data_IF_553769890174
#
_entry.id   IF_553769890174
#
_cell.length_a   1.000
_cell.length_b   1.000
_cell.length_c   1.000
_cell.angle_alpha   90.00
_cell.angle_beta   90.00
_cell.angle_gamma   90.00
#
_symmetry.space_group_name_H-M   'P 1'
#
loop_
_entity.id
_entity.type
_entity.pdbx_description
1 polymer ?
#
# COMPACT_ATOMS: atom_id res chain seq x y z
N UNK A 1 5.95 44.98 -53.21
CA UNK A 1 7.08 43.76 -53.56
C UNK A 1 7.77 43.52 -52.99
N UNK A 2 7.85 42.11 -52.30
CA UNK A 2 6.93 41.61 -51.34
C UNK A 2 7.44 41.23 -49.56
N UNK A 3 6.82 41.37 -48.83
CA UNK A 3 6.60 40.86 -47.68
C UNK A 3 6.66 39.34 -47.49
N UNK A 4 7.08 38.56 -47.35
CA UNK A 4 7.25 37.23 -47.05
C UNK A 4 7.59 36.29 -45.42
N UNK A 5 6.80 36.85 -44.87
CA UNK A 5 6.32 36.04 -43.39
C UNK A 5 6.10 34.57 -43.32
N UNK A 6 7.09 33.85 -42.74
CA UNK A 6 6.69 32.13 -42.61
C UNK A 6 5.97 32.25 -41.55
N UNK A 7 4.49 31.74 -41.99
CA UNK A 7 3.96 30.86 -40.81
C UNK A 7 3.85 29.70 -40.93
N UNK A 8 4.14 29.21 -39.62
CA UNK A 8 4.15 28.01 -38.84
C UNK A 8 2.85 27.22 -39.18
N UNK A 9 2.78 26.47 -39.67
CA UNK A 9 1.59 25.76 -39.65
C UNK A 9 1.32 24.73 -38.15
N UNK A 10 0.87 25.31 -37.68
CA UNK A 10 0.32 24.04 -36.39
C UNK A 10 -1.04 23.15 -36.72
N UNK A 11 -0.06 21.69 -37.08
CA UNK A 11 -1.62 20.87 -37.18
C UNK A 11 -2.29 20.50 -36.14
N UNK A 12 -3.92 21.21 -36.46
CA UNK A 12 -5.24 20.89 -35.73
C UNK A 12 -5.61 19.44 -35.04
N UNK A 13 -4.47 18.15 -35.93
CA UNK A 13 -5.06 16.70 -35.46
C UNK A 13 -4.57 15.98 -33.93
N UNK A 14 -4.24 17.21 -32.93
CA UNK A 14 -3.82 17.22 -31.69
C UNK A 14 -4.51 17.22 -30.54
N UNK A 15 -5.98 18.15 -30.74
CA UNK A 15 -6.76 18.19 -30.19
C UNK A 15 -8.00 17.31 -29.72
N UNK A 16 -7.94 16.82 -30.73
CA UNK A 16 -9.10 15.52 -30.50
C UNK A 16 -8.99 14.27 -29.81
N UNK A 17 -7.53 13.91 -29.71
CA UNK A 17 -7.07 12.63 -28.87
C UNK A 17 -7.36 12.76 -27.76
N UNK A 18 -7.48 14.52 -27.18
CA UNK A 18 -7.28 14.38 -25.12
C UNK A 18 -9.02 14.79 -25.02
N UNK A 19 -9.67 15.45 -25.77
CA UNK A 19 -11.33 15.11 -25.73
C UNK A 19 -12.09 13.56 -25.24
N UNK A 20 -11.66 12.90 -26.10
CA UNK A 20 -11.86 11.45 -26.10
C UNK A 20 -11.78 10.63 -24.87
N UNK A 21 -10.49 10.65 -23.91
CA UNK A 21 -10.38 10.26 -22.39
C UNK A 21 -11.00 10.25 -21.43
N UNK A 22 -11.29 11.91 -21.55
CA UNK A 22 -11.97 12.47 -20.14
C UNK A 22 -13.38 12.42 -20.12
N UNK A 23 -14.20 11.62 -21.33
CA UNK A 23 -15.63 11.59 -20.96
C UNK A 23 -15.50 9.88 -19.90
N UNK A 24 -14.87 8.96 -20.34
CA UNK A 24 -15.21 7.89 -19.68
C UNK A 24 -15.18 7.37 -18.25
N UNK A 25 -14.96 8.76 -17.14
CA UNK A 25 -14.69 8.80 -16.05
C UNK A 25 -15.46 9.57 -15.33
N UNK A 26 -16.62 10.40 -15.83
CA UNK A 26 -17.99 10.89 -15.43
C UNK A 26 -18.35 9.76 -14.72
N UNK A 27 -19.08 9.85 -13.57
CA UNK A 27 -19.84 9.39 -13.11
C UNK A 27 -21.21 10.11 -12.78
N UNK A 28 -22.39 10.14 -13.08
CA UNK A 28 -23.69 11.09 -13.36
C UNK A 28 -23.67 11.56 -12.04
N UNK A 29 -23.74 12.87 -12.34
CA UNK A 29 -24.06 14.04 -11.05
C UNK A 29 -25.40 14.52 -11.40
N UNK A 30 -26.15 13.84 -10.14
CA UNK A 30 -28.30 14.00 -10.40
C UNK A 30 -27.94 15.72 -10.88
N UNK A 31 -28.88 15.84 -11.72
CA UNK A 31 -29.40 17.02 -11.86
C UNK A 31 -30.22 18.01 -10.81
N UNK A 32 -29.43 19.32 -10.18
CA UNK A 32 -30.57 19.81 -9.32
C UNK A 32 -31.38 20.82 -10.39
N UNK A 33 -32.66 20.35 -10.33
CA UNK A 33 -34.20 20.97 -10.90
C UNK A 33 -34.16 22.15 -9.99
N UNK A 34 -34.25 23.30 -10.46
CA UNK A 34 -34.87 24.84 -9.79
C UNK A 34 -36.23 24.50 -9.23
N UNK A 35 -36.67 25.26 -8.18
CA UNK A 35 -37.96 25.81 -7.80
C UNK A 35 -38.21 26.75 -8.49
N UNK A 36 -39.50 26.28 -8.96
CA UNK A 36 -41.20 27.25 -9.51
C UNK A 36 -42.14 26.64 -8.73
N UNK A 37 -42.80 27.85 -8.37
CA UNK A 37 -43.46 27.30 -6.82
C UNK A 37 -45.40 27.19 -8.18
N UNK A 38 -46.26 26.89 -6.95
CA UNK A 38 -47.72 26.71 -7.51
C UNK A 38 -48.30 25.59 -8.03
N UNK A 39 -49.00 24.87 -7.63
CA UNK A 39 -50.58 24.56 -7.38
C UNK A 39 -50.98 23.38 -7.25
N UNK A 40 -52.44 23.17 -6.38
CA UNK A 40 -52.17 22.40 -5.53
C UNK A 40 -53.15 20.79 -5.68
N UNK A 41 -52.93 20.05 -4.83
CA UNK A 41 -53.54 18.64 -4.25
C UNK A 41 -54.57 18.13 -5.12
N UNK A 42 -53.89 16.89 -5.61
CA UNK A 42 -55.43 15.85 -6.27
C UNK A 42 -54.74 14.47 -6.01
N UNK A 43 -55.41 14.01 -5.49
CA UNK A 43 -55.40 12.57 -5.26
C UNK A 43 -55.20 11.05 -6.30
N UNK A 44 -54.39 10.57 -6.16
CA UNK A 44 -54.34 9.24 -7.10
C UNK A 44 -53.55 7.98 -5.73
N UNK A 45 -54.82 7.08 -5.47
CA UNK A 45 -54.76 5.87 -4.74
C UNK A 45 -53.59 4.95 -6.28
N UNK A 46 -52.75 4.59 -6.31
CA UNK A 46 -52.18 3.17 -6.56
C UNK A 46 -51.81 1.99 -5.43
N UNK A 47 -52.31 1.19 -5.27
CA UNK A 47 -52.19 0.00 -4.95
C UNK A 47 -50.99 -0.64 -5.65
N UNK A 48 -50.44 -1.99 -5.04
CA UNK A 48 -49.41 -3.28 -5.34
C UNK A 48 -47.91 -2.79 -5.70
N UNK A 49 -47.21 -3.38 -5.02
CA UNK A 49 -47.01 -4.18 -4.27
C UNK A 49 -45.76 -4.89 -4.03
N UNK A 50 -45.50 -5.71 -2.89
CA UNK A 50 -44.57 -6.62 -2.37
C UNK A 50 -43.08 -6.42 -2.53
N UNK A 51 -42.89 -5.66 -1.38
CA UNK A 51 -41.10 -5.01 -0.96
C UNK A 51 -40.92 -6.47 -0.17
N UNK A 52 -40.40 -7.85 -0.83
CA UNK A 52 -40.29 -9.20 -0.17
C UNK A 52 -39.14 -8.51 0.46
N UNK A 53 -39.01 -8.81 2.36
CA UNK A 53 -38.48 -9.26 3.24
C UNK A 53 -37.19 -10.27 3.04
N UNK A 54 -35.45 -9.91 2.49
CA UNK A 54 -34.40 -10.05 2.33
C UNK A 54 -33.80 -10.29 3.59
N UNK A 55 -33.81 -10.37 4.39
CA UNK A 55 -32.81 -10.45 5.76
C UNK A 55 -32.61 -12.01 5.69
N UNK A 56 -31.03 -11.50 4.59
CA UNK A 56 -30.10 -13.23 4.78
C UNK A 56 -29.39 -13.12 5.97
N UNK A 57 -29.75 -14.13 7.03
CA UNK A 57 -29.08 -14.38 7.66
C UNK A 57 -27.40 -14.83 7.29
N UNK A 58 -26.64 -13.96 7.58
CA UNK A 58 -25.06 -14.44 7.55
C UNK A 58 -24.48 -15.75 8.67
N UNK A 59 -24.87 -17.02 8.57
CA UNK A 59 -23.60 -18.03 9.58
C UNK A 59 -22.48 -17.21 9.27
N UNK A 60 -21.71 -17.70 10.70
CA UNK A 60 -20.67 -17.56 10.70
C UNK A 60 -19.53 -17.90 9.64
N UNK A 61 -18.34 -17.11 9.74
CA UNK A 61 -17.45 -18.10 9.13
C UNK A 61 -17.16 -19.09 8.33
N UNK A 62 -17.05 -20.07 7.11
CA UNK A 62 -16.07 -20.85 7.14
C UNK A 62 -15.76 -20.31 5.49
N UNK A 63 -14.49 -20.91 4.91
CA UNK A 63 -13.74 -20.12 4.12
C UNK A 63 -14.48 -20.19 2.77
N UNK A 64 -14.58 -18.54 1.86
CA UNK A 64 -14.02 -18.44 0.43
C UNK A 64 -12.84 -18.58 0.60
N UNK A 65 -11.99 -19.75 0.91
CA UNK A 65 -10.85 -20.05 0.31
C UNK A 65 -11.04 -20.59 -1.83
N UNK A 66 -11.44 -18.93 -2.25
CA UNK A 66 -11.10 -18.82 -3.73
C UNK A 66 -10.19 -19.70 -4.09
N UNK A 67 -10.32 -20.49 -4.89
CA UNK A 67 -9.14 -21.00 -5.48
C UNK A 67 -7.90 -20.28 -6.15
N UNK A 68 -6.96 -19.75 -5.59
CA UNK A 68 -5.85 -18.76 -5.86
C UNK A 68 -5.62 -19.15 -6.79
N UNK A 69 -6.35 -18.47 -8.24
CA UNK A 69 -5.72 -18.93 -9.93
C UNK A 69 -4.12 -19.09 -9.60
N UNK A 70 -3.55 -19.83 -10.24
CA UNK A 70 -2.16 -20.13 -10.37
C UNK A 70 -1.48 -19.23 -11.21
N UNK A 71 -2.47 -18.45 -12.00
CA UNK A 71 -1.87 -17.47 -12.55
C UNK A 71 -1.86 -15.81 -11.64
N UNK A 72 -2.57 -15.68 -10.42
CA UNK A 72 -1.66 -14.47 -9.76
C UNK A 72 -0.23 -14.58 -9.42
N UNK A 73 0.45 -15.96 -8.99
CA UNK A 73 1.75 -16.32 -8.93
C UNK A 73 2.79 -15.67 -10.25
N UNK A 74 2.22 -15.35 -11.85
CA UNK A 74 2.73 -14.85 -12.67
C UNK A 74 3.85 -14.24 -12.37
N UNK A 75 3.43 -12.71 -11.38
CA UNK A 75 4.36 -11.92 -11.39
C UNK A 75 5.69 -12.22 -10.95
N UNK A 76 5.09 -13.44 -9.37
CA UNK A 76 6.07 -13.80 -8.68
C UNK A 76 7.10 -14.26 -9.42
N UNK A 77 6.45 -15.50 -10.50
CA UNK A 77 7.37 -16.28 -10.74
C UNK A 77 8.20 -15.60 -12.31
N UNK A 78 7.81 -14.28 -12.93
CA UNK A 78 8.45 -13.26 -13.66
C UNK A 78 9.54 -13.23 -12.78
N UNK A 79 9.34 -12.18 -11.73
CA UNK A 79 10.22 -11.77 -10.86
C UNK A 79 11.26 -12.54 -10.21
N UNK A 80 11.21 -13.53 -9.99
CA UNK A 80 11.87 -14.56 -9.80
C UNK A 80 13.08 -14.92 -10.84
N UNK A 81 12.61 -15.28 -11.92
CA UNK A 81 12.90 -15.29 -13.44
C UNK A 81 14.22 -14.33 -13.74
N UNK A 82 13.99 -13.02 -13.65
CA UNK A 82 14.24 -12.19 -14.18
C UNK A 82 15.61 -11.96 -12.64
N UNK A 83 15.42 -12.32 -12.02
CA UNK A 83 16.71 -12.32 -10.88
C UNK A 83 17.36 -13.30 -10.71
N UNK A 84 17.15 -14.88 -11.26
CA UNK A 84 18.18 -15.76 -11.41
C UNK A 84 18.71 -15.44 -12.62
N UNK A 85 18.04 -15.09 -13.57
CA UNK A 85 18.98 -14.31 -14.93
C UNK A 85 19.97 -13.62 -14.34
N UNK A 86 19.80 -12.50 -13.69
CA UNK A 86 21.16 -11.93 -13.43
C UNK A 86 21.96 -11.98 -12.79
N UNK A 87 21.38 -13.01 -11.44
CA UNK A 87 22.31 -13.50 -10.44
C UNK A 87 23.16 -14.44 -11.46
N UNK A 88 22.54 -15.43 -12.44
CA UNK A 88 22.99 -16.54 -12.93
C UNK A 88 23.83 -16.34 -13.96
N UNK A 89 23.94 -15.12 -14.52
CA UNK A 89 24.76 -14.15 -15.60
C UNK A 89 26.00 -13.80 -14.57
N UNK A 90 26.16 -13.20 -13.71
CA UNK A 90 27.07 -12.49 -12.92
C UNK A 90 27.90 -13.64 -12.44
N UNK A 91 27.11 -14.97 -11.65
CA UNK A 91 28.07 -16.07 -11.58
C UNK A 91 28.89 -16.55 -12.44
N UNK A 92 28.43 -16.73 -14.06
CA UNK A 92 29.14 -17.68 -14.58
C UNK A 92 29.97 -16.75 -15.41
N UNK A 93 30.08 -15.25 -15.42
CA UNK A 93 30.56 -14.43 -16.25
C UNK A 93 31.96 -13.51 -15.38
N UNK A 94 31.67 -13.78 -14.26
CA UNK A 94 32.09 -12.59 -13.88
C UNK A 94 32.73 -13.31 -12.00
N UNK A 95 31.95 -14.00 -11.34
CA UNK A 95 32.67 -14.64 -9.93
C UNK A 95 32.80 -15.82 -9.93
N UNK A 96 32.68 -17.03 -10.77
CA UNK A 96 33.32 -18.27 -11.24
C UNK A 96 34.45 -18.10 -11.82
N UNK A 97 34.69 -17.19 -12.89
CA UNK A 97 35.90 -16.94 -13.42
C UNK A 97 36.96 -16.55 -12.66
N UNK A 98 36.53 -15.39 -11.88
CA UNK A 98 37.58 -14.41 -10.67
C UNK A 98 37.74 -15.61 -9.45
N UNK A 99 36.91 -16.53 -9.15
CA UNK A 99 37.36 -17.82 -8.12
C UNK A 99 38.19 -18.94 -8.92
N UNK A 100 37.88 -19.39 -9.96
CA UNK A 100 38.98 -20.16 -10.33
C UNK A 100 40.17 -19.62 -10.89
N UNK A 101 40.27 -17.97 -11.05
CA UNK A 101 41.83 -17.53 -11.26
C UNK A 101 42.79 -17.49 -10.12
N UNK A 102 41.56 -16.70 -9.48
CA UNK A 102 42.74 -17.27 -8.10
C UNK A 102 42.96 -18.29 -7.52
N UNK A 103 42.25 -19.60 -7.50
CA UNK A 103 42.77 -20.54 -7.38
C UNK A 103 44.11 -21.68 -8.37
N UNK A 104 44.01 -20.85 -9.67
CA UNK A 104 44.61 -20.68 -10.65
C UNK A 104 46.32 -20.31 -10.72
N UNK A 105 45.98 -18.94 -9.93
CA UNK A 105 47.16 -18.09 -9.66
C UNK A 105 48.00 -18.33 -8.50
N UNK A 106 47.25 -18.30 -7.18
CA UNK A 106 47.58 -18.57 -5.82
C UNK A 106 47.41 -19.83 -5.18
N UNK A 107 46.76 -20.78 -5.31
CA UNK A 107 46.46 -21.83 -4.91
C UNK A 107 45.22 -21.57 -3.97
N UNK A 108 44.89 -20.74 -3.19
CA UNK A 108 43.95 -20.24 -2.01
C UNK A 108 42.87 -19.00 -3.15
N UNK A 109 42.14 -18.52 -2.19
CA UNK A 109 41.03 -17.97 -2.61
C UNK A 109 41.98 -16.69 -1.99
N UNK A 110 41.84 -15.39 -2.48
CA UNK A 110 42.13 -14.11 -1.75
C UNK A 110 41.04 -13.17 -1.24
N UNK A 111 41.61 -12.26 -0.46
CA UNK A 111 40.50 -11.57 0.40
C UNK A 111 39.39 -10.82 0.02
N UNK A 112 39.41 -10.74 -1.11
CA UNK A 112 38.68 -9.60 -2.30
C UNK A 112 37.63 -10.59 -2.11
N UNK A 113 38.43 -11.83 -3.31
CA UNK A 113 37.27 -12.83 -3.73
C UNK A 113 36.36 -13.34 -2.64
N UNK A 114 36.80 -13.89 -0.84
CA UNK A 114 36.11 -13.73 -0.19
C UNK A 114 35.29 -13.21 0.15
N UNK A 115 35.58 -12.04 0.50
CA UNK A 115 34.85 -10.91 1.12
C UNK A 115 33.64 -10.60 -0.20
N UNK A 116 34.08 -10.41 -1.56
CA UNK A 116 32.44 -10.34 -2.69
C UNK A 116 31.81 -11.78 -2.36
N UNK A 117 32.17 -12.71 -2.09
CA UNK A 117 31.32 -14.01 -2.12
C UNK A 117 30.87 -14.08 -1.06
N UNK A 118 31.32 -13.47 0.35
CA UNK A 118 30.00 -13.40 1.31
C UNK A 118 29.38 -12.37 1.53
N UNK A 119 29.84 -11.28 0.45
CA UNK A 119 29.11 -10.13 0.74
C UNK A 119 27.48 -10.38 -0.17
N UNK A 120 27.85 -11.28 -1.79
CA UNK A 120 26.83 -11.22 -2.41
C UNK A 120 25.70 -12.34 -1.90
N UNK A 121 26.14 -13.31 -1.56
CA UNK A 121 25.35 -14.62 -0.90
C UNK A 121 24.62 -14.03 0.51
N UNK A 122 25.24 -13.26 1.48
CA UNK A 122 24.69 -12.78 2.70
C UNK A 122 23.61 -11.90 2.06
N UNK A 123 23.73 -10.68 1.38
CA UNK A 123 22.53 -10.40 0.64
C UNK A 123 21.54 -10.97 -0.04
N UNK A 124 21.89 -12.26 -0.81
CA UNK A 124 20.73 -12.81 -1.34
C UNK A 124 20.28 -13.61 -0.03
N UNK A 125 20.81 -14.00 0.48
CA UNK A 125 20.25 -14.78 1.89
C UNK A 125 18.85 -14.14 2.43
N UNK A 126 19.69 -12.84 2.69
CA UNK A 126 18.59 -11.65 3.41
C UNK A 126 17.60 -11.18 2.37
N UNK A 127 17.89 -10.91 1.53
CA UNK A 127 16.59 -11.40 0.52
C UNK A 127 15.74 -11.61 -0.05
N UNK A 128 16.33 -13.08 -0.29
CA UNK A 128 15.43 -14.14 -0.31
C UNK A 128 14.22 -14.65 1.48
N UNK A 129 14.77 -14.55 1.96
CA UNK A 129 14.02 -14.59 3.69
C UNK A 129 13.17 -13.63 3.34
N UNK A 130 13.56 -12.78 3.33
CA UNK A 130 12.59 -11.00 3.37
C UNK A 130 11.28 -11.35 2.43
N UNK A 131 11.78 -11.88 1.04
CA UNK A 131 10.52 -11.52 -0.08
C UNK A 131 10.01 -13.07 0.52
N UNK A 132 10.42 -14.09 0.88
CA UNK A 132 9.64 -15.42 1.62
C UNK A 132 8.34 -14.85 2.58
N UNK A 133 8.93 -13.99 3.46
CA UNK A 133 8.10 -13.48 5.08
C UNK A 133 7.14 -12.34 4.00
N UNK A 134 7.85 -11.66 2.90
CA UNK A 134 6.53 -10.43 2.75
C UNK A 134 5.86 -11.56 2.12
N UNK A 135 5.70 -12.25 1.53
CA UNK A 135 4.65 -13.26 0.31
C UNK A 135 3.67 -14.08 1.60
N UNK A 136 4.33 -14.44 2.53
CA UNK A 136 3.37 -15.29 3.37
C UNK A 136 2.90 -14.75 4.81
N UNK A 137 3.59 -13.86 5.40
CA UNK A 137 2.80 -13.01 6.41
C UNK A 137 1.36 -12.58 5.83
N UNK A 138 0.80 -13.07 6.71
CA UNK A 138 -0.44 -12.25 7.13
C UNK A 138 -0.69 -11.22 6.88
N UNK A 139 -0.87 -10.09 6.50
CA UNK A 139 -0.79 -8.77 6.29
C UNK A 139 -0.89 -8.10 7.56
N UNK A 140 -1.91 -8.62 8.16
CA UNK A 140 -2.70 -7.67 9.24
C UNK A 140 -4.49 -7.84 8.96
N UNK A 141 -5.03 -8.49 9.74
CA UNK A 141 -6.48 -8.42 9.76
C UNK A 141 -7.42 -7.94 10.90
N UNK A 142 -8.38 -7.31 10.05
CA UNK A 142 -9.56 -6.67 11.61
C UNK A 142 -9.63 -8.29 12.36
N UNK A 143 -9.49 -7.84 13.92
CA UNK A 143 -9.58 -8.98 15.02
C UNK A 143 -10.89 -9.12 14.92
N UNK A 144 -11.59 -10.75 15.27
CA UNK A 144 -12.74 -11.52 15.21
C UNK A 144 -13.32 -10.81 16.90
N UNK A 145 -12.94 -9.83 17.28
CA UNK A 145 -13.41 -9.06 18.75
C UNK A 145 -14.82 -8.64 18.56
N UNK A 146 -15.73 -8.69 19.64
CA UNK A 146 -17.00 -8.00 19.42
C UNK A 146 -16.84 -6.28 19.59
N UNK A 147 -16.25 -6.03 19.54
CA UNK A 147 -15.56 -4.58 19.39
C UNK A 147 -15.38 -4.11 17.89
N UNK A 148 -15.53 -5.25 16.97
CA UNK A 148 -14.97 -4.70 15.82
C UNK A 148 -16.08 -5.12 14.67
N UNK A 149 -16.95 -5.92 15.42
CA UNK A 149 -18.53 -6.43 15.48
C UNK A 149 -19.26 -5.49 14.61
N UNK A 150 -20.22 -5.24 13.63
CA UNK A 150 -21.56 -4.23 13.56
C UNK A 150 -22.63 -4.88 14.75
N UNK A 151 -22.80 -6.41 15.00
CA UNK A 151 -23.93 -6.88 15.49
C UNK A 151 -23.51 -6.13 17.15
N UNK A 152 -22.62 -4.99 17.65
CA UNK A 152 -23.11 -4.27 19.21
C UNK A 152 -22.92 -2.88 18.46
N UNK A 153 -23.78 -2.40 18.53
CA UNK A 153 -24.11 -1.16 18.58
C UNK A 153 -24.05 -0.13 19.85
N UNK A 154 -23.67 -0.69 20.92
CA UNK A 154 -23.74 -0.44 22.06
C UNK A 154 -22.48 -0.13 23.09
N UNK A 155 -21.17 -0.66 22.32
CA UNK A 155 -20.13 -0.89 23.13
C UNK A 155 -19.66 0.30 23.05
N UNK A 156 -19.11 1.22 24.21
CA UNK A 156 -18.46 2.31 24.16
C UNK A 156 -17.28 1.73 24.09
N UNK A 157 -16.76 2.10 23.21
CA UNK A 157 -15.40 1.38 22.06
C UNK A 157 -14.32 1.81 22.98
N UNK A 158 -13.20 1.23 23.77
CA UNK A 158 -12.13 1.55 24.79
C UNK A 158 -11.02 2.49 23.16
N UNK A 159 -11.41 1.62 22.24
CA UNK A 159 -9.99 1.69 21.03
C UNK A 159 -10.56 3.11 20.74
N UNK A 160 -9.08 4.30 21.21
CA UNK A 160 -9.76 5.45 20.60
C UNK A 160 -9.46 5.80 18.92
N UNK A 161 -10.39 5.67 17.91
CA UNK A 161 -10.48 6.04 16.83
C UNK A 161 -10.89 7.38 15.87
N UNK A 162 -9.65 7.87 15.15
CA UNK A 162 -9.61 8.97 14.45
C UNK A 162 -9.95 9.09 13.22
N UNK A 163 -9.88 8.01 12.42
CA UNK A 163 -10.25 8.47 11.27
C UNK A 163 -12.11 7.89 10.75
N UNK A 164 -12.50 9.12 10.69
CA UNK A 164 -14.28 9.29 10.41
C UNK A 164 -14.45 8.92 9.38
N UNK A 165 -15.36 8.68 8.58
CA UNK A 165 -16.98 9.53 7.53
C UNK A 165 -16.69 10.98 7.10
N UNK A 166 -16.63 11.84 6.34
CA UNK A 166 -17.72 12.86 5.96
C UNK A 166 -18.37 13.18 6.75
N UNK A 167 -19.57 12.20 7.65
CA UNK A 167 -20.62 12.74 8.15
C UNK A 167 -20.65 12.29 9.79
N UNK A 168 -19.11 12.47 10.18
CA UNK A 168 -18.67 12.21 11.52
C UNK A 168 -18.78 10.91 11.83
N UNK A 169 -19.19 9.58 11.62
CA UNK A 169 -19.58 8.43 11.47
C UNK A 169 -18.49 7.70 11.54
N UNK A 170 -18.01 6.45 12.54
CA UNK A 170 -17.58 5.56 12.50
C UNK A 170 -16.99 4.60 11.20
N UNK A 171 -15.82 4.79 10.58
CA UNK A 171 -15.85 4.02 9.47
C UNK A 171 -15.84 2.44 9.61
N UNK A 172 -16.38 1.91 8.42
CA UNK A 172 -16.84 0.54 8.28
C UNK A 172 -17.03 -0.43 6.84
N UNK A 173 -16.69 -1.39 6.77
CA UNK A 173 -16.50 -2.10 5.64
C UNK A 173 -17.77 -3.09 5.81
N UNK A 174 -18.54 -2.69 4.59
CA UNK A 174 -19.74 -3.51 4.02
C UNK A 174 -19.48 -4.70 3.69
N UNK A 175 -17.99 -5.22 2.93
CA UNK A 175 -17.86 -6.48 2.70
C UNK A 175 -17.29 -7.78 3.87
N UNK A 176 -16.58 -7.07 4.90
CA UNK A 176 -16.12 -7.81 5.89
C UNK A 176 -17.03 -7.82 7.23
N UNK A 177 -18.15 -6.82 7.28
CA UNK A 177 -18.84 -6.46 8.34
C UNK A 177 -18.32 -6.31 9.59
N UNK A 178 -17.35 -5.19 9.29
CA UNK A 178 -16.72 -4.86 10.41
C UNK A 178 -16.28 -3.53 10.42
N UNK A 179 -16.12 -3.02 11.75
CA UNK A 179 -15.41 -1.68 11.51
C UNK A 179 -14.36 -1.21 11.03
N UNK A 180 -14.03 -0.25 11.03
CA UNK A 180 -12.43 -0.28 10.25
C UNK A 180 -11.67 0.86 11.53
N UNK A 181 -10.44 -0.16 12.46
CA UNK A 181 -9.35 0.87 12.69
C UNK A 181 -8.26 1.83 11.80
N UNK A 182 -8.08 2.68 12.37
CA UNK A 182 -7.51 3.69 11.62
C UNK A 182 -6.45 2.76 10.61
N UNK A 183 -6.27 3.60 9.24
CA UNK A 183 -5.52 3.46 8.59
C UNK A 183 -5.45 2.24 7.74
N UNK A 184 -7.25 1.46 7.88
CA UNK A 184 -7.84 -0.02 7.85
C UNK A 184 -7.95 0.20 6.20
N UNK A 185 -7.75 -0.34 5.31
CA UNK A 185 -8.71 -0.87 4.20
C UNK A 185 -9.17 -1.77 3.73
N UNK A 186 -10.15 -1.85 2.58
CA UNK A 186 -10.30 -2.89 2.01
C UNK A 186 -9.70 -3.65 1.28
N UNK A 187 -8.69 -4.42 0.76
CA UNK A 187 -8.34 -4.90 -0.35
C UNK A 187 -9.28 -5.83 -0.96
N UNK A 188 -9.84 -5.56 -1.90
CA UNK A 188 -10.73 -6.56 -3.24
C UNK A 188 -10.41 -7.66 -3.81
N UNK A 189 -8.82 -7.19 -3.98
CA UNK A 189 -7.98 -8.36 -4.26
C UNK A 189 -8.08 -10.16 -3.27
N UNK A 190 -7.65 -9.43 -1.90
CA UNK A 190 -7.19 -10.23 -1.03
C UNK A 190 -8.71 -10.47 -0.17
N UNK A 191 -9.77 -9.63 -0.63
CA UNK A 191 -11.08 -10.20 0.27
C UNK A 191 -11.28 -9.76 1.14
N UNK A 192 -9.79 -8.68 2.06
CA UNK A 192 -10.23 -8.80 3.25
C UNK A 192 -10.02 -6.92 3.70
N UNK A 193 -10.46 -6.75 4.83
CA UNK A 193 -9.51 -5.48 5.53
C UNK A 193 -8.24 -5.13 5.96
N UNK A 194 -7.20 -4.77 5.33
CA UNK A 194 -5.70 -4.91 5.71
C UNK A 194 -5.57 -3.70 7.08
N UNK A 195 -5.02 -4.14 8.42
CA UNK A 195 -4.58 -3.24 9.34
C UNK A 195 -3.15 -2.31 8.23
N UNK A 196 -3.38 -0.94 8.36
CA UNK A 196 -2.08 -0.27 8.31
C UNK A 196 -1.85 -0.47 6.61
N UNK A 197 -3.02 -0.80 5.68
CA UNK A 197 -2.85 -0.96 4.26
C UNK A 197 -2.08 -0.23 3.27
N UNK A 198 -0.88 -0.30 3.09
CA UNK A 198 -0.44 0.31 2.48
C UNK A 198 -0.82 0.24 0.66
N UNK A 199 -0.52 -1.29 0.22
CA UNK A 199 -1.00 -1.26 -1.33
C UNK A 199 -1.59 -3.26 -1.48
N UNK A 200 -2.09 -3.38 -2.82
CA UNK A 200 -2.11 -4.81 -2.87
C UNK A 200 -0.18 -5.29 -3.78
N UNK A 201 0.20 -6.00 -3.99
CA UNK A 201 1.44 -6.50 -4.50
C UNK A 201 1.12 -7.17 -5.06
N UNK A 202 1.50 -7.22 -6.44
CA UNK A 202 1.26 -8.49 -7.25
C UNK A 202 2.42 -9.23 -6.93
N UNK A 203 3.86 -8.47 -7.39
CA UNK A 203 4.81 -9.25 -7.21
C UNK A 203 5.27 -10.20 -5.86
N UNK A 204 4.19 -9.63 -4.87
CA UNK A 204 4.51 -10.64 -3.62
C UNK A 204 3.08 -11.52 -4.10
N UNK A 205 2.31 -11.51 -4.66
CA UNK A 205 0.71 -12.18 -4.30
C UNK A 205 0.21 -11.92 -3.22
N UNK A 206 -0.12 -10.95 -2.49
CA UNK A 206 -0.08 -10.21 -1.15
C UNK A 206 -0.32 -8.91 -1.14
N UNK A 207 -1.51 -8.73 -0.24
CA UNK A 207 -0.70 -7.50 0.42
C UNK A 207 -0.16 -6.99 1.42
N UNK A 208 0.44 -5.47 1.03
CA UNK A 208 1.26 -5.13 2.30
C UNK A 208 0.70 -4.01 3.02
N UNK A 209 0.83 -3.95 4.62
CA UNK A 209 0.41 -3.69 5.67
C UNK A 209 0.63 -4.04 6.89
N UNK A 210 0.39 -3.74 8.13
CA UNK A 210 0.84 -3.44 9.63
C UNK A 210 1.97 -4.89 9.13
N UNK A 211 1.97 -6.06 9.22
CA UNK A 211 2.45 -7.07 10.07
C UNK A 211 3.38 -7.66 8.72
N UNK A 212 3.60 -7.64 7.48
CA UNK A 212 4.95 -7.67 6.77
C UNK A 212 5.16 -6.23 5.83
N UNK A 213 4.78 -5.18 6.00
CA UNK A 213 5.59 -4.18 5.46
C UNK A 213 6.97 -3.55 5.39
N UNK A 214 7.61 -4.35 6.50
CA UNK A 214 8.79 -4.45 7.22
C UNK A 214 9.87 -5.07 6.13
N UNK A 215 9.39 -6.37 6.06
CA UNK A 215 9.54 -7.63 4.99
C UNK A 215 9.47 -7.17 3.48
N UNK A 216 8.80 -6.12 3.36
CA UNK A 216 8.42 -5.94 1.96
C UNK A 216 9.79 -4.54 1.45
N UNK A 217 10.23 -4.05 2.41
CA UNK A 217 11.00 -2.83 2.89
C UNK A 217 12.44 -3.48 2.43
N UNK A 218 12.74 -4.45 2.77
CA UNK A 218 13.82 -5.08 3.37
C UNK A 218 14.01 -6.00 2.18
N UNK A 219 12.94 -6.61 1.28
CA UNK A 219 12.88 -7.07 0.04
C UNK A 219 13.40 -6.00 -0.85
N UNK A 220 12.84 -5.16 -0.99
CA UNK A 220 13.02 -4.05 -1.88
C UNK A 220 14.65 -3.39 -1.29
N UNK A 221 15.05 -3.17 -0.49
CA UNK A 221 16.29 -2.80 -0.27
C UNK A 221 17.64 -3.73 -0.90
N UNK A 222 17.22 -5.14 -0.01
CA UNK A 222 18.34 -5.98 -1.08
C UNK A 222 18.37 -6.54 -2.24
N UNK A 223 17.06 -5.94 -3.05
CA UNK A 223 16.85 -6.39 -4.33
C UNK A 223 17.53 -5.23 -4.80
N UNK A 224 17.28 -4.04 -4.49
CA UNK A 224 18.34 -2.58 -5.05
C UNK A 224 19.39 -2.98 -4.78
N UNK A 225 20.43 -3.10 -3.67
CA UNK A 225 21.88 -3.55 -3.45
C UNK A 225 22.15 -3.95 -4.33
N UNK A 226 21.62 -5.94 -4.26
CA UNK A 226 22.08 -6.65 -4.89
C UNK A 226 22.08 -6.02 -6.39
N UNK A 227 20.75 -5.84 -7.21
CA UNK A 227 20.93 -5.01 -8.64
C UNK A 227 21.99 -3.98 -9.16
N UNK A 228 22.30 -3.33 -8.24
CA UNK A 228 23.22 -2.34 -8.11
C UNK A 228 25.02 -3.07 -8.18
N UNK A 229 24.83 -3.39 -7.40
CA UNK A 229 25.99 -4.28 -6.93
C UNK A 229 26.53 -5.02 -8.33
N UNK A 230 25.72 -5.66 -8.64
CA UNK A 230 25.93 -6.59 -9.60
C UNK A 230 26.38 -5.71 -11.09
N UNK A 231 25.73 -5.15 -11.34
CA UNK A 231 25.87 -3.89 -12.26
C UNK A 231 27.23 -3.44 -12.53
N UNK A 232 27.37 -2.87 -11.55
CA UNK A 232 28.85 -2.19 -11.07
C UNK A 232 29.82 -3.52 -11.27
N UNK A 233 29.61 -4.60 -10.80
CA UNK A 233 30.40 -5.46 -10.82
C UNK A 233 30.90 -6.68 -12.49
N UNK A 234 30.04 -6.22 -13.08
CA UNK A 234 29.57 -7.15 -14.79
C UNK A 234 29.95 -6.18 -15.64
N UNK A 235 29.62 -4.41 -15.72
CA UNK A 235 30.40 -3.78 -16.26
C UNK A 235 31.84 -3.95 -17.21
N UNK A 236 32.80 -3.93 -16.43
CA UNK A 236 33.83 -4.50 -16.85
C UNK A 236 34.13 -5.67 -17.91
N UNK A 237 33.35 -6.51 -17.30
CA UNK A 237 33.41 -7.60 -18.04
C UNK A 237 32.75 -7.56 -19.23
N UNK A 238 31.52 -6.99 -18.92
CA UNK A 238 30.60 -6.44 -20.53
C UNK A 238 31.63 -5.50 -21.48
N UNK A 239 32.33 -4.89 -21.30
CA UNK A 239 33.35 -4.13 -21.93
C UNK A 239 34.66 -5.24 -22.54
N UNK A 240 34.43 -6.46 -21.43
CA UNK A 240 36.07 -6.87 -22.50
C UNK A 240 35.34 -7.67 -23.28
N UNK A 241 33.68 -8.48 -23.41
CA UNK A 241 33.17 -9.10 -23.80
C UNK A 241 32.92 -8.40 -25.08
N UNK A 242 32.56 -7.19 -25.61
CA UNK A 242 32.77 -6.40 -26.46
C UNK A 242 33.59 -6.04 -27.21
N UNK A 243 34.93 -6.03 -26.65
CA UNK A 243 36.23 -5.91 -27.42
C UNK A 243 37.07 -6.71 -27.94
N UNK A 244 36.30 -8.29 -27.03
CA UNK A 244 37.01 -8.72 -27.93
C UNK A 244 36.44 -9.85 -29.27
N UNK A 245 37.32 -10.16 -30.24
CA UNK A 245 36.42 -10.92 -31.68
C UNK A 245 36.34 -11.96 -31.35
N UNK A 246 36.58 -12.87 -30.32
CA UNK A 246 36.78 -14.30 -30.19
C UNK A 246 35.46 -14.46 -29.16
N UNK A 247 34.68 -13.56 -28.51
CA UNK A 247 33.12 -13.97 -27.98
C UNK A 247 32.20 -14.42 -28.41
N UNK A 248 31.87 -15.54 -28.11
CA UNK A 248 30.36 -16.15 -28.97
C UNK A 248 29.24 -14.77 -29.11
N UNK A 249 28.38 -15.12 -30.22
CA UNK A 249 27.59 -14.04 -30.27
C UNK A 249 26.25 -14.69 -28.88
N UNK A 250 26.15 -15.46 -28.57
CA UNK A 250 25.15 -15.91 -27.35
C UNK A 250 25.69 -15.66 -26.06
N UNK A 251 26.97 -15.40 -25.56
CA UNK A 251 27.63 -15.10 -24.67
C UNK A 251 27.98 -13.51 -24.52
N UNK A 252 27.68 -12.78 -25.64
CA UNK A 252 27.42 -11.47 -25.85
C UNK A 252 25.70 -10.80 -25.48
N UNK A 253 24.95 -11.77 -26.21
CA UNK A 253 23.66 -10.98 -25.75
C UNK A 253 23.49 -11.25 -24.51
N UNK A 254 23.56 -12.72 -24.16
CA UNK A 254 23.23 -12.71 -22.49
C UNK A 254 23.84 -11.78 -21.44
N UNK A 255 25.09 -11.79 -21.36
CA UNK A 255 25.80 -10.56 -21.00
C UNK A 255 25.44 -9.41 -20.77
N UNK A 256 25.04 -8.70 -21.85
CA UNK A 256 24.48 -7.64 -22.69
C UNK A 256 22.92 -7.24 -21.99
N UNK A 257 22.45 -8.24 -21.99
CA UNK A 257 20.38 -8.43 -21.52
C UNK A 257 20.78 -8.27 -20.16
N UNK A 258 21.46 -9.52 -19.34
CA UNK A 258 21.25 -9.37 -17.89
C UNK A 258 22.35 -8.13 -17.42
N UNK A 259 22.92 -7.35 -17.86
CA UNK A 259 23.54 -6.12 -17.81
C UNK A 259 22.22 -4.86 -18.01
N UNK A 260 21.73 -5.23 -19.04
CA UNK A 260 20.19 -4.51 -18.69
C UNK A 260 19.17 -4.30 -18.18
N UNK A 261 18.91 -5.84 -17.64
CA UNK A 261 17.65 -5.94 -16.91
C UNK A 261 18.67 -5.73 -15.43
N UNK A 262 19.45 -6.01 -15.02
CA UNK A 262 20.03 -5.25 -13.81
C UNK A 262 20.20 -3.79 -13.51
N UNK A 263 21.22 -2.88 -14.73
CA UNK A 263 20.39 -1.31 -14.57
C UNK A 263 18.93 -0.86 -14.41
N UNK A 264 18.65 -1.52 -15.30
CA UNK A 264 17.26 -1.05 -14.96
C UNK A 264 16.40 -1.39 -14.02
N UNK A 265 16.54 -2.31 -13.58
CA UNK A 265 15.94 -3.03 -12.61
C UNK A 265 16.20 -2.30 -11.26
N UNK A 266 17.87 -1.51 -10.96
CA UNK A 266 18.64 -1.08 -10.05
C UNK A 266 17.83 0.40 -9.94
N UNK A 267 17.58 0.85 -11.03
CA UNK A 267 17.34 2.42 -11.28
C UNK A 267 15.67 1.98 -10.38
N UNK A 268 14.76 1.03 -11.46
CA UNK A 268 13.36 1.40 -10.93
C UNK A 268 13.68 0.85 -8.98
N UNK A 269 14.09 0.30 -8.60
CA UNK A 269 14.16 -0.73 -7.27
C UNK A 269 14.52 0.56 -6.24
N UNK A 270 15.43 1.65 -6.63
CA UNK A 270 15.65 2.61 -5.99
C UNK A 270 15.25 3.49 -5.97
N UNK A 271 14.57 4.50 -7.32
CA UNK A 271 13.53 5.03 -7.14
C UNK A 271 12.38 4.84 -6.05
N UNK A 272 11.82 3.60 -6.22
CA UNK A 272 10.77 3.23 -5.25
C UNK A 272 11.20 2.95 -3.85
N UNK A 273 12.22 2.45 -3.62
CA UNK A 273 13.08 2.33 -2.42
C UNK A 273 13.27 3.51 -1.70
N UNK A 274 13.56 5.12 -2.46
CA UNK A 274 13.47 5.98 -1.84
C UNK A 274 12.21 6.65 -1.40
N UNK A 275 11.28 6.62 -2.47
CA UNK A 275 9.61 6.70 -2.33
C UNK A 275 8.98 6.06 -0.79
N UNK A 276 9.40 5.24 -0.72
CA UNK A 276 9.02 4.02 0.87
C UNK A 276 9.80 4.67 1.50
N UNK A 277 11.16 4.88 1.64
CA UNK A 277 12.37 5.51 2.42
C UNK A 277 11.24 6.57 3.10
N UNK A 278 10.83 7.63 2.20
CA UNK A 278 9.86 8.88 2.71
C UNK A 278 8.94 8.85 3.26
N UNK A 279 8.19 7.81 2.66
CA UNK A 279 7.14 7.05 3.17
C UNK A 279 7.12 7.39 5.08
N UNK A 280 8.45 6.17 4.95
CA UNK A 280 8.42 5.90 6.68
C UNK A 280 9.15 6.94 7.57
N UNK A 281 9.95 8.07 6.86
CA UNK A 281 10.46 8.96 7.78
C UNK A 281 9.11 10.15 8.22
N UNK A 282 8.33 9.96 6.93
CA UNK A 282 6.96 10.91 7.58
C UNK A 282 6.10 10.07 8.25
N UNK A 283 6.28 8.67 8.08
CA UNK A 283 4.86 8.21 8.64
C UNK A 283 3.81 7.72 7.94
N UNK A 284 3.72 8.10 6.54
CA UNK A 284 2.48 7.59 5.51
C UNK A 284 2.50 6.43 5.23
N UNK A 285 1.36 6.34 4.53
CA UNK A 285 1.08 4.72 3.83
C UNK A 285 0.95 5.34 2.23
N UNK A 286 1.19 4.50 1.53
CA UNK A 286 1.13 4.87 -0.10
C UNK A 286 -0.47 5.22 -0.20
N UNK A 287 -1.38 4.60 0.66
CA UNK A 287 -2.82 5.11 0.77
C UNK A 287 -2.97 6.67 0.93
N UNK A 288 -2.30 6.94 2.25
CA UNK A 288 -2.45 8.29 2.85
C UNK A 288 -2.41 9.30 2.11
N UNK A 289 -0.74 8.95 1.07
CA UNK A 289 0.01 9.69 0.34
C UNK A 289 -1.39 9.79 -0.60
N UNK A 290 -1.90 9.35 -1.13
CA UNK A 290 -2.65 9.15 -2.56
C UNK A 290 -4.06 10.18 -2.31
N UNK A 291 -4.68 9.14 -1.70
CA UNK A 291 -5.96 10.39 -0.78
C UNK A 291 -5.37 11.90 -0.48
N UNK A 292 -4.45 12.17 -0.27
CA UNK A 292 -3.78 13.27 0.15
C UNK A 292 -3.34 13.82 -1.27
N UNK A 293 -3.19 13.33 -1.85
CA UNK A 293 -2.58 14.33 -2.95
C UNK A 293 -3.88 14.47 -3.98
N UNK A 294 -4.90 13.38 -4.02
CA UNK A 294 -5.59 13.59 -4.67
C UNK A 294 -7.01 14.53 -4.38
N UNK A 295 -6.44 15.24 -3.29
CA UNK A 295 -7.71 16.28 -2.87
C UNK A 295 -7.56 17.47 -3.05
N UNK A 296 -8.45 18.38 -3.53
CA UNK A 296 -8.35 19.77 -4.27
C UNK A 296 -7.94 21.02 -3.22
N UNK A 297 -6.94 20.51 -2.16
CA UNK A 297 -6.01 21.45 -1.08
C UNK A 297 -4.14 20.59 -1.10
N UNK A 298 -3.99 20.75 -2.49
CA UNK A 298 -2.40 20.85 -2.10
C UNK A 298 -1.54 21.15 -0.44
N UNK A 299 -2.32 21.23 0.41
CA UNK A 299 -1.58 21.70 1.53
C UNK A 299 -0.32 20.18 2.06
N UNK A 300 0.67 20.54 2.13
CA UNK A 300 1.97 19.54 2.13
C UNK A 300 2.19 19.28 3.97
N UNK A 301 0.50 19.30 4.58
CA UNK A 301 0.89 19.36 6.10
C UNK A 301 1.69 18.01 6.52
N UNK A 302 2.65 18.18 7.30
CA UNK A 302 3.28 16.66 7.99
C UNK A 302 1.83 15.42 8.58
N UNK A 303 2.24 14.71 8.23
CA UNK A 303 1.24 13.24 8.25
C UNK A 303 0.72 13.08 9.52
N UNK A 304 -0.25 13.46 10.31
CA UNK A 304 -1.14 13.65 11.70
C UNK A 304 -0.55 12.14 12.82
N UNK A 305 0.53 11.26 11.85
CA UNK A 305 0.73 9.98 12.15
C UNK A 305 2.30 10.38 12.70
N UNK A 306 2.74 11.45 12.13
CA UNK A 306 4.16 11.81 12.49
C UNK A 306 4.95 12.08 13.61
N UNK A 307 5.78 11.17 14.36
CA UNK A 307 5.94 11.08 15.59
C UNK A 307 7.40 11.23 15.78
N UNK A 308 8.31 12.16 14.67
CA UNK A 308 9.12 12.66 14.32
C UNK A 308 10.26 11.01 13.72
N UNK A 309 10.93 11.65 12.99
CA UNK A 309 12.11 10.45 12.84
C UNK A 309 12.35 9.88 13.16
N UNK A 310 12.92 9.19 14.80
CA UNK A 310 13.39 8.14 15.16
C UNK A 310 12.10 7.08 14.96
N UNK A 311 11.35 8.07 15.68
CA UNK A 311 9.83 7.12 16.34
C UNK A 311 9.01 6.51 15.20
N UNK A 312 8.80 6.98 13.85
CA UNK A 312 8.21 6.71 12.39
C UNK A 312 9.07 5.37 11.81
N UNK A 313 10.29 5.52 11.99
CA UNK A 313 11.51 4.64 11.43
C UNK A 313 11.02 3.46 12.52
N UNK A 314 11.32 3.54 13.86
CA UNK A 314 11.15 2.49 15.07
C UNK A 314 9.35 1.90 14.53
N UNK A 315 8.33 2.92 14.50
CA UNK A 315 7.63 2.27 13.93
C UNK A 315 7.30 1.29 13.10
N UNK A 316 7.97 0.70 12.26
CA UNK A 316 8.35 0.35 11.18
C UNK A 316 9.21 -0.81 11.52
N UNK A 317 10.81 -0.57 11.31
CA UNK A 317 11.79 -1.38 11.89
C UNK A 317 11.87 -2.10 13.04
N UNK A 318 10.65 -1.35 14.21
CA UNK A 318 11.27 -2.57 15.17
C UNK A 318 11.79 -1.60 16.47
N UNK A 319 11.35 -2.11 17.27
CA UNK A 319 12.05 -1.91 18.27
C UNK A 319 13.81 -1.78 18.86
N UNK A 320 14.29 -2.37 18.14
CA UNK A 320 15.55 -2.50 18.38
C UNK A 320 16.51 -2.61 17.10
N UNK A 321 17.47 -1.24 17.12
CA UNK A 321 18.66 -0.54 16.14
C UNK A 321 19.31 -1.93 15.39
N UNK A 322 19.48 -2.49 16.18
CA UNK A 322 20.13 -3.51 15.50
C UNK A 322 19.80 -4.85 14.61
N UNK A 323 18.78 -5.02 14.70
CA UNK A 323 17.02 -6.12 14.03
C UNK A 323 16.89 -4.67 12.49
N UNK A 324 17.27 -3.64 12.55
CA UNK A 324 16.32 -2.93 11.57
C UNK A 324 16.80 -4.06 10.28
N UNK A 325 17.97 -4.02 9.77
CA UNK A 325 18.37 -4.63 8.63
C UNK A 325 18.10 -6.47 8.70
N UNK A 326 17.72 -6.90 10.00
CA UNK A 326 17.40 -8.40 9.95
C UNK A 326 15.91 -8.77 9.58
N UNK A 327 15.34 -9.60 8.97
CA UNK A 327 14.12 -9.84 8.77
C UNK A 327 13.30 -10.63 9.11
N UNK A 328 13.50 -9.77 10.97
CA UNK A 328 12.38 -10.00 12.30
C UNK A 328 11.87 -9.11 12.63
N UNK A 329 10.58 -9.31 12.67
CA UNK A 329 9.69 -8.05 13.43
C UNK A 329 9.43 -8.22 14.97
N UNK A 330 10.10 -7.40 15.68
CA UNK A 330 9.71 -7.43 17.32
C UNK A 330 9.15 -6.50 18.16
N UNK A 331 7.96 -5.95 16.91
CA UNK A 331 7.08 -4.96 17.95
C UNK A 331 6.14 -5.73 18.55
N UNK A 332 5.34 -5.09 19.23
CA UNK A 332 4.13 -5.61 20.34
C UNK A 332 2.94 -5.22 19.71
N UNK A 333 3.01 -4.55 19.07
CA UNK A 333 1.79 -3.27 18.46
C UNK A 333 0.97 -4.72 17.65
N UNK A 334 -0.27 -4.33 18.03
CA UNK A 334 -0.93 -5.10 16.83
C UNK A 334 -1.76 -4.38 15.58
N UNK A 335 -0.81 -2.80 15.19
CA UNK A 335 -1.62 -2.60 14.26
C UNK A 335 -3.00 -2.14 14.27
N UNK A 336 -3.59 -1.98 15.67
CA UNK A 336 -4.57 -1.38 15.93
C UNK A 336 -5.26 -0.21 16.16
N UNK A 337 -4.43 0.43 16.83
CA UNK A 337 -4.21 1.65 17.73
C UNK A 337 -2.91 2.43 16.74
N UNK A 338 -3.12 4.20 16.39
CA UNK A 338 -2.08 4.62 16.53
C UNK A 338 -1.86 6.06 17.29
N UNK A 339 -1.12 6.46 17.43
CA UNK A 339 -0.84 7.70 18.10
C UNK A 339 -0.89 8.63 17.05
N UNK A 340 -1.52 9.92 17.07
CA UNK A 340 -1.33 11.29 16.70
C UNK A 340 -0.03 12.17 17.15
N UNK A 341 0.79 12.89 16.12
CA UNK A 341 1.61 13.53 16.34
C UNK A 341 1.37 14.66 17.19
N UNK A 342 1.70 15.24 18.48
CA UNK A 342 1.67 16.66 19.19
C UNK A 342 1.24 17.89 18.35
N UNK A 343 2.47 17.84 17.47
CA UNK A 343 1.74 19.43 15.71
C UNK A 343 0.98 18.98 15.60
N UNK A 344 0.49 18.22 15.47
CA UNK A 344 -1.13 17.95 14.86
C UNK A 344 -2.71 18.47 15.61
N UNK A 345 -1.99 18.52 16.81
CA UNK A 345 -3.21 18.64 17.98
C UNK A 345 -3.36 20.48 17.63
N UNK A 346 -2.31 21.34 17.71
CA UNK A 346 -2.40 22.86 17.76
C UNK A 346 -2.84 23.51 15.80
N UNK A 347 -2.76 22.32 14.88
CA UNK A 347 -3.23 22.71 14.15
C UNK A 347 -4.22 22.45 13.68
N UNK A 348 -5.09 21.56 14.44
CA UNK A 348 -6.39 20.68 14.29
C UNK A 348 -7.49 21.34 15.24
N UNK A 349 -7.14 22.08 16.81
CA UNK A 349 -7.73 22.45 17.94
C UNK A 349 -8.38 24.32 16.60
N UNK A 350 -8.02 24.78 15.92
CA UNK A 350 -8.55 25.45 15.39
C UNK A 350 -9.97 24.70 14.38
N UNK A 351 -10.03 23.69 14.28
CA UNK A 351 -10.79 22.86 13.80
C UNK A 351 -11.80 22.02 14.41
N UNK A 352 -11.22 21.30 15.59
CA UNK A 352 -12.14 20.04 16.50
C UNK A 352 -13.03 20.60 17.55
N UNK A 353 -12.65 22.56 17.81
CA UNK A 353 -14.04 23.23 18.47
C UNK A 353 -15.47 22.83 18.20
N UNK A 354 -16.03 22.82 17.07
CA UNK A 354 -17.41 22.26 16.63
C UNK A 354 -17.55 20.67 16.77
N UNK A 355 -16.83 20.25 16.88
CA UNK A 355 -17.28 18.61 16.79
C UNK A 355 -16.97 18.02 17.68
N UNK A 356 -16.27 18.48 19.07
CA UNK A 356 -16.51 18.00 20.41
C UNK A 356 -18.12 18.26 20.76
N UNK A 357 -18.22 19.84 20.47
CA UNK A 357 -19.80 20.50 20.92
C UNK A 357 -20.68 19.58 19.96
N UNK A 358 -21.26 19.67 19.24
CA UNK A 358 -22.08 18.47 18.63
C UNK A 358 -21.93 17.19 18.89
N UNK A 359 -20.85 16.50 19.51
CA UNK A 359 -20.83 15.36 20.00
C UNK A 359 -21.71 14.81 21.61
N UNK A 360 -21.19 16.28 21.61
CA UNK A 360 -21.52 16.73 23.43
C UNK A 360 -23.33 16.80 23.40
N UNK A 361 -23.55 17.82 22.30
CA UNK A 361 -25.29 18.00 22.27
C UNK A 361 -26.08 16.41 21.73
N UNK A 362 -25.66 15.25 21.30
CA UNK A 362 -26.01 14.43 20.32
C UNK A 362 -26.22 13.18 21.66
N UNK A 363 -25.05 13.70 23.32
CA UNK A 363 -24.94 12.52 24.09
C UNK A 363 -25.98 13.39 25.33
N UNK A 364 -25.80 14.65 25.37
CA UNK A 364 -27.67 15.51 26.40
C UNK A 364 -28.77 14.91 25.53
N UNK A 365 -29.16 14.77 24.16
CA UNK A 365 -30.02 14.53 23.86
C UNK A 365 -30.56 13.24 23.86
N UNK A 366 -29.72 12.30 23.79
CA UNK A 366 -29.89 10.75 24.20
C UNK A 366 -30.12 10.27 25.81
N UNK A 367 -29.40 11.37 26.63
CA UNK A 367 -29.69 11.29 27.93
C UNK A 367 -31.66 11.61 28.57
N UNK A 368 -31.93 13.21 27.34
CA UNK A 368 -32.74 13.47 27.98
C UNK A 368 -34.28 12.67 27.25
N UNK A 369 -33.69 11.41 26.17
CA UNK A 369 -34.68 10.73 25.92
C UNK A 369 -34.83 9.22 26.87
N UNK A 370 -34.77 9.56 27.95
CA UNK A 370 -35.01 8.12 28.87
C UNK A 370 -35.78 8.28 29.80
N UNK A 371 -36.56 9.72 29.96
CA UNK A 371 -37.19 9.47 30.75
C UNK A 371 -38.48 9.81 30.24
N UNK A 372 -38.96 8.40 29.87
CA UNK A 372 -40.31 8.10 29.79
C UNK A 372 -40.81 6.67 29.94
N UNK A 373 -40.54 6.69 31.83
CA UNK A 373 -41.30 5.53 32.07
C UNK A 373 -42.90 5.52 32.23
N UNK A 374 -43.30 4.55 31.55
CA UNK A 374 -44.94 4.24 32.00
C UNK A 374 -45.44 4.21 33.21
N UNK A 375 -45.83 4.80 33.71
CA UNK A 375 -46.21 4.55 35.11
C UNK A 375 -47.45 3.54 35.29
N UNK A 376 -47.24 2.15 35.73
CA UNK A 376 -48.18 1.03 36.28
C UNK A 376 -49.30 1.93 37.13
N UNK A 377 -50.25 1.83 36.56
CA UNK A 377 -51.54 2.87 37.37
C UNK A 377 -52.33 1.54 37.87
N UNK A 378 -51.81 0.77 39.07
CA UNK A 378 -53.50 0.45 39.63
C UNK A 378 -54.34 1.14 40.37
N UNK A 379 -55.79 1.03 40.17
CA UNK A 379 -56.41 1.19 40.98
C UNK A 379 -57.85 1.05 40.53
N UNK A 380 -58.47 0.17 40.55
CA UNK A 380 -59.57 0.07 41.44
C UNK A 380 -60.90 0.98 41.23
N UNK A 381 -62.68 0.74 41.25
CA UNK A 381 -63.33 -0.34 41.80
C UNK A 381 -64.17 -0.81 40.98
#
# INVERSE_FOLDING_TARGET
MDDQNDKIIIDEDFEDTEKNVLDSYRIPTRRTEKDNENEPLLHKKRTNSSSKTCFRSMGSADGNNGSRSVFNYLPVIFALFVFSVIYGSFFVYNLKPAINQDLAHYGVLSDRIICHTLFIHLFLFLQLVSYVLCMYKNPGNIPDTLEWNLNNKDVNTTSVVYETKRSGARRFCKWCSKFKPDRTHHCKNCGTCVLKMDHHCPWANNCIGWRNYKYFYLTTLYSDVISIYIAILLFPTVRQFLNNPLTSFGDLVVIIVAEVLGVVLGLVLTCFLLFHTWLICENFTTIEFCEKYSGSKHNMDESIWSLGLYNNLKSVLGNNLLLWLIPYDNRKEKGIEFKRGERTLESLDDIDQPIMEVNSEFLRMTKDTKQFDPEIGEDSP
#
